data_IF_796035543308
#
_entry.id   IF_796035543308
#
_cell.length_a   1.000
_cell.length_b   1.000
_cell.length_c   1.000
_cell.angle_alpha   90.00
_cell.angle_beta   90.00
_cell.angle_gamma   90.00
#
_symmetry.space_group_name_H-M   'P 1'
#
loop_
_entity.id
_entity.type
_entity.pdbx_description
1 polymer ?
#
# COMPACT_ATOMS: atom_id res chain seq x y z
N UNK A 1 -2.84 4.39 -12.19
CA UNK A 1 -2.78 5.38 -11.78
C UNK A 1 -1.47 5.39 -12.03
N UNK A 2 -0.82 6.70 -12.96
CA UNK A 2 0.20 6.82 -13.29
C UNK A 2 1.03 7.45 -11.45
N UNK A 3 1.97 6.85 -11.07
CA UNK A 3 2.78 7.47 -10.41
C UNK A 3 3.38 8.90 -10.31
N UNK A 4 2.86 9.81 -9.10
CA UNK A 4 2.98 11.26 -9.01
C UNK A 4 4.70 11.68 -9.38
N UNK A 5 5.37 11.79 -10.61
CA UNK A 5 6.25 12.15 -11.43
C UNK A 5 7.04 12.83 -10.26
N UNK A 6 6.61 13.75 -9.08
CA UNK A 6 7.14 14.51 -8.40
C UNK A 6 7.87 13.68 -6.91
N UNK A 7 6.61 12.84 -6.84
CA UNK A 7 7.57 11.54 -5.80
C UNK A 7 7.83 10.91 -6.34
N UNK A 8 8.21 9.86 -7.20
CA UNK A 8 9.09 8.72 -8.03
C UNK A 8 10.33 9.51 -7.65
N UNK A 9 10.29 10.70 -8.24
CA UNK A 9 11.63 11.50 -8.61
C UNK A 9 12.59 11.55 -7.14
N UNK A 10 11.59 11.80 -6.17
CA UNK A 10 11.63 12.84 -4.79
C UNK A 10 12.19 11.06 -4.63
N UNK A 11 11.93 10.26 -4.28
CA UNK A 11 12.25 8.30 -4.01
C UNK A 11 13.42 8.47 -4.87
N UNK A 12 13.67 8.14 -6.06
CA UNK A 12 14.76 7.75 -6.70
C UNK A 12 16.07 8.69 -6.28
N UNK A 13 15.81 10.04 -5.91
CA UNK A 13 16.71 10.97 -5.95
C UNK A 13 17.26 10.36 -4.63
N UNK A 14 16.45 10.71 -3.20
CA UNK A 14 16.33 9.93 -2.30
C UNK A 14 17.28 8.56 -2.22
N UNK A 15 17.26 8.11 -3.30
CA UNK A 15 17.87 6.43 -3.13
C UNK A 15 19.42 6.42 -3.91
N UNK A 16 19.03 7.30 -4.55
CA UNK A 16 20.27 7.84 -5.17
C UNK A 16 21.50 8.28 -3.81
N UNK A 17 21.09 9.52 -3.14
CA UNK A 17 21.83 10.44 -2.51
C UNK A 17 22.13 9.02 -0.85
N UNK A 18 21.35 8.79 -0.76
CA UNK A 18 21.50 7.82 0.18
C UNK A 18 22.47 6.58 0.25
N UNK A 19 22.32 6.39 -1.04
CA UNK A 19 23.06 4.88 -1.74
C UNK A 19 24.72 5.20 -1.88
N UNK A 20 24.44 6.53 -2.26
CA UNK A 20 26.13 6.78 -2.38
C UNK A 20 26.76 7.15 -1.51
N UNK A 21 25.82 8.02 -0.49
CA UNK A 21 26.80 8.02 1.24
C UNK A 21 27.01 6.66 1.73
N UNK A 22 25.89 5.51 1.38
CA UNK A 22 26.62 3.98 1.82
C UNK A 22 27.42 3.65 1.15
N UNK A 23 27.64 3.78 0.38
CA UNK A 23 28.93 3.37 -0.79
C UNK A 23 30.13 4.17 -0.35
N UNK A 24 30.27 4.75 -0.10
CA UNK A 24 31.05 6.14 0.55
C UNK A 24 31.96 5.44 2.10
N UNK A 25 30.75 5.17 2.74
CA UNK A 25 30.79 4.79 4.14
C UNK A 25 31.46 3.32 3.82
N UNK A 26 31.45 2.38 3.26
CA UNK A 26 31.65 1.16 3.03
C UNK A 26 33.10 1.12 2.28
N UNK A 27 33.42 2.07 2.02
CA UNK A 27 34.70 2.11 0.76
C UNK A 27 35.90 2.98 0.93
N UNK A 28 35.01 4.00 1.83
CA UNK A 28 36.30 4.97 2.27
C UNK A 28 35.75 6.09 3.56
N UNK A 29 35.68 4.70 4.75
CA UNK A 29 34.95 5.17 6.04
C UNK A 29 35.68 6.69 6.68
N UNK A 30 36.97 6.64 6.63
CA UNK A 30 37.87 7.44 7.01
C UNK A 30 37.52 8.77 6.51
N UNK A 31 37.70 9.03 4.93
CA UNK A 31 37.02 9.91 4.43
C UNK A 31 35.88 10.98 4.41
N UNK A 32 35.09 9.70 4.56
CA UNK A 32 33.42 9.91 5.31
C UNK A 32 33.06 10.79 6.60
N UNK A 33 34.30 9.99 7.45
CA UNK A 33 34.26 10.73 8.84
C UNK A 33 34.46 12.30 9.03
N UNK A 34 36.10 12.55 8.14
CA UNK A 34 36.59 13.47 8.20
C UNK A 34 35.72 14.87 7.54
N UNK A 35 34.61 14.30 6.27
CA UNK A 35 33.74 15.10 5.39
C UNK A 35 32.36 15.80 6.66
N UNK A 36 32.02 14.93 7.21
CA UNK A 36 30.81 14.97 8.29
C UNK A 36 31.27 15.64 9.85
N UNK A 37 32.72 15.94 9.77
CA UNK A 37 33.16 16.31 10.67
C UNK A 37 33.31 15.04 12.15
N UNK A 38 33.05 14.03 11.94
CA UNK A 38 33.01 12.95 13.13
C UNK A 38 34.21 11.77 13.41
N UNK A 39 33.97 11.94 14.36
CA UNK A 39 35.24 10.83 15.09
C UNK A 39 35.64 9.42 14.23
N UNK A 40 37.16 9.35 13.58
CA UNK A 40 37.22 8.41 12.90
C UNK A 40 36.93 6.82 13.89
N UNK A 41 35.87 6.35 13.55
CA UNK A 41 35.39 5.26 14.09
C UNK A 41 35.16 4.56 12.60
N UNK A 42 35.76 3.38 12.50
CA UNK A 42 36.04 2.67 11.26
C UNK A 42 34.65 1.98 10.99
N UNK A 43 34.30 0.83 12.03
CA UNK A 43 33.51 0.15 12.45
C UNK A 43 32.37 0.47 12.66
N UNK A 44 32.27 1.49 12.91
CA UNK A 44 30.79 2.40 13.37
C UNK A 44 30.10 2.82 11.77
N UNK A 45 31.43 3.26 11.76
CA UNK A 45 31.35 3.88 9.73
C UNK A 45 30.85 2.85 8.85
N UNK A 46 31.27 1.80 8.68
CA UNK A 46 30.54 0.75 7.97
C UNK A 46 29.62 0.60 8.62
N UNK A 47 28.86 0.51 9.72
CA UNK A 47 27.85 0.12 10.10
C UNK A 47 26.70 0.71 9.96
N UNK A 48 27.15 1.65 9.69
CA UNK A 48 26.17 3.33 9.03
C UNK A 48 25.94 3.58 7.47
N UNK A 49 27.11 2.56 6.59
CA UNK A 49 26.99 2.35 5.55
C UNK A 49 26.20 1.46 5.20
N UNK A 50 26.18 -0.17 6.14
CA UNK A 50 25.29 -1.13 5.68
C UNK A 50 23.75 -0.50 5.85
N UNK A 51 23.54 0.24 6.85
CA UNK A 51 21.77 0.63 6.99
C UNK A 51 21.27 1.61 6.30
N UNK A 52 22.41 2.56 5.73
CA UNK A 52 21.71 3.69 4.29
C UNK A 52 21.81 2.67 3.10
N UNK A 53 22.26 1.64 3.23
CA UNK A 53 22.22 0.94 1.87
C UNK A 53 20.88 0.03 1.66
N UNK A 54 20.40 -0.49 3.24
CA UNK A 54 19.04 -0.86 3.39
C UNK A 54 18.44 -0.12 2.79
N UNK A 55 17.91 1.30 3.80
CA UNK A 55 17.07 2.22 3.12
C UNK A 55 17.32 2.87 1.79
N UNK A 56 18.11 2.46 0.97
CA UNK A 56 18.48 2.98 -0.27
C UNK A 56 17.92 1.19 -1.22
N UNK A 57 17.78 0.40 -1.15
CA UNK A 57 17.23 -0.32 -1.67
C UNK A 57 15.58 -0.68 -0.81
N UNK A 58 15.56 -0.17 0.13
CA UNK A 58 14.08 0.09 0.36
C UNK A 58 13.16 0.83 -0.46
N UNK A 59 14.01 2.15 -0.83
CA UNK A 59 13.41 3.41 -1.79
C UNK A 59 12.92 2.67 -2.68
N UNK A 60 13.59 2.19 -4.16
CA UNK A 60 13.92 1.13 -5.11
C UNK A 60 12.70 0.48 -5.12
N UNK A 61 12.85 -0.55 -3.64
CA UNK A 61 11.89 -1.71 -3.92
C UNK A 61 10.29 -1.09 -3.91
N UNK A 62 10.62 0.08 -2.67
CA UNK A 62 8.92 0.62 -3.24
C UNK A 62 8.19 1.57 -4.54
N UNK A 63 9.88 1.70 -5.37
CA UNK A 63 9.38 1.95 -6.73
C UNK A 63 8.85 0.63 -7.51
N UNK A 64 8.73 -0.70 -6.80
CA UNK A 64 8.33 -1.28 -8.05
C UNK A 64 7.57 -2.33 -7.05
N UNK A 65 7.44 -2.43 -5.97
CA UNK A 65 6.13 -3.13 -4.99
C UNK A 65 5.62 -2.78 -4.14
N UNK A 66 4.21 -3.15 -4.41
CA UNK A 66 2.88 -3.20 -3.99
C UNK A 66 3.17 -3.12 -2.54
N UNK A 67 3.29 -4.44 -2.22
CA UNK A 67 3.54 -4.81 -0.55
C UNK A 67 4.54 -3.90 0.71
N UNK A 68 3.77 -3.16 1.46
CA UNK A 68 4.99 -2.48 2.10
C UNK A 68 6.08 -3.58 2.99
N UNK A 69 5.27 -4.51 3.70
CA UNK A 69 6.11 -5.64 4.57
C UNK A 69 7.01 -6.45 3.71
N UNK A 70 6.80 -6.82 2.22
CA UNK A 70 7.86 -7.20 1.60
C UNK A 70 8.79 -6.20 1.42
N UNK A 71 8.69 -4.98 0.83
CA UNK A 71 9.82 -3.97 0.92
C UNK A 71 10.84 -3.84 2.10
N UNK A 72 9.89 -3.78 3.07
CA UNK A 72 10.98 -3.27 4.56
C UNK A 72 11.65 -4.71 5.17
N UNK A 73 10.97 -5.99 4.50
CA UNK A 73 11.79 -7.48 4.78
C UNK A 73 12.93 -7.16 3.96
N UNK A 74 12.93 -6.92 2.77
CA UNK A 74 13.81 -6.46 1.64
C UNK A 74 14.74 -5.52 2.06
N UNK A 75 14.58 -4.52 2.30
CA UNK A 75 15.99 -3.60 2.46
C UNK A 75 16.21 -3.66 4.03
N UNK A 76 15.37 -4.44 4.86
CA UNK A 76 16.04 -4.75 6.47
C UNK A 76 17.21 -6.42 6.14
N UNK A 77 16.72 -7.32 5.02
CA UNK A 77 17.71 -8.01 4.32
C UNK A 77 18.98 -8.00 3.76
N UNK A 78 18.99 -6.72 3.13
CA UNK A 78 20.04 -5.98 2.73
C UNK A 78 21.10 -5.64 3.96
N UNK A 79 20.10 -4.62 4.44
CA UNK A 79 20.89 -3.79 5.59
C UNK A 79 21.78 -5.17 6.77
N UNK A 80 21.00 -6.21 7.31
CA UNK A 80 21.89 -7.01 8.28
C UNK A 80 22.58 -8.17 7.54
N UNK A 81 22.35 -8.63 6.20
CA UNK A 81 23.25 -9.01 5.54
C UNK A 81 24.63 -8.47 5.11
N UNK A 82 24.82 -7.57 4.98
CA UNK A 82 26.09 -6.20 5.08
C UNK A 82 26.51 -6.00 6.53
N UNK A 83 25.79 -5.63 7.41
CA UNK A 83 26.39 -5.47 8.57
C UNK A 83 26.83 -6.51 9.00
N UNK A 84 26.26 -7.45 9.34
CA UNK A 84 27.36 -9.10 9.13
C UNK A 84 28.33 -8.93 8.85
N UNK A 85 28.20 -8.82 7.76
CA UNK A 85 29.91 -8.88 6.55
C UNK A 85 30.50 -8.25 7.67
N UNK A 86 30.68 -6.56 7.58
CA UNK A 86 30.84 -5.72 8.65
C UNK A 86 31.41 -6.00 9.45
N UNK A 87 30.73 -6.58 10.41
CA UNK A 87 31.11 -6.92 11.85
C UNK A 87 31.72 -8.14 12.07
N UNK A 88 32.04 -8.58 10.95
CA UNK A 88 32.94 -10.70 10.37
C UNK A 88 34.33 -9.43 10.15
N UNK A 89 34.51 -8.78 9.02
CA UNK A 89 35.95 -7.94 8.47
C UNK A 89 36.25 -6.90 9.84
N UNK A 90 35.59 -6.75 10.70
CA UNK A 90 36.33 -5.56 10.82
C UNK A 90 36.66 -6.03 12.69
N UNK A 91 36.29 -7.43 13.02
CA UNK A 91 36.64 -7.90 14.20
C UNK A 91 37.61 -7.57 15.07
N UNK A 92 38.57 -6.92 14.46
CA UNK A 92 39.84 -6.68 14.96
C UNK A 92 39.64 -4.99 15.43
N UNK A 93 38.72 -4.32 14.64
CA UNK A 93 38.49 -3.16 14.99
C UNK A 93 37.39 -2.59 15.54
N UNK A 94 36.28 -3.46 16.48
CA UNK A 94 35.44 -3.50 17.14
C UNK A 94 34.22 -4.41 17.77
N UNK A 95 33.40 -4.37 18.30
CA UNK A 95 32.45 -5.52 18.20
C UNK A 95 32.63 -6.64 19.10
N UNK A 96 31.59 -7.61 19.47
CA UNK A 96 31.66 -8.59 19.92
C UNK A 96 31.99 -10.06 18.76
N UNK A 97 32.63 -10.86 19.33
CA UNK A 97 32.48 -11.97 18.17
C UNK A 97 31.36 -12.65 18.23
N UNK A 98 30.52 -12.53 19.06
CA UNK A 98 28.94 -13.44 18.59
C UNK A 98 27.90 -12.26 17.47
N UNK A 99 28.39 -11.34 17.65
CA UNK A 99 27.90 -9.95 16.76
C UNK A 99 27.23 -10.86 15.02
N UNK A 100 28.42 -10.73 14.70
CA UNK A 100 28.15 -11.34 13.06
C UNK A 100 27.51 -12.15 12.92
N UNK A 101 27.29 -13.74 14.38
CA UNK A 101 26.19 -14.27 13.66
C UNK A 101 25.05 -14.78 14.20
N UNK A 102 24.88 -13.70 15.64
CA UNK A 102 23.48 -12.95 15.81
C UNK A 102 22.72 -12.26 14.67
N UNK A 103 23.50 -11.44 13.83
CA UNK A 103 22.99 -10.62 13.13
C UNK A 103 22.54 -11.49 11.62
N UNK A 104 24.05 -12.17 11.40
CA UNK A 104 23.96 -13.02 10.42
C UNK A 104 22.50 -14.05 10.28
N UNK A 105 22.26 -14.46 11.44
CA UNK A 105 21.06 -15.54 12.49
C UNK A 105 19.68 -14.69 11.50
N UNK A 106 20.01 -13.21 12.32
CA UNK A 106 18.51 -12.19 11.65
C UNK A 106 17.57 -12.29 9.93
N UNK A 107 18.97 -11.95 9.49
CA UNK A 107 18.98 -11.92 8.18
C UNK A 107 18.48 -12.91 7.52
N UNK A 108 19.38 -14.09 7.98
CA UNK A 108 18.69 -15.47 7.36
C UNK A 108 17.05 -15.43 7.96
N UNK A 109 16.69 -15.27 9.06
CA UNK A 109 15.50 -14.72 9.27
C UNK A 109 14.34 -13.89 8.37
N UNK A 110 14.94 -12.66 7.91
CA UNK A 110 14.47 -11.79 7.60
C UNK A 110 14.20 -12.32 5.65
N UNK A 111 15.21 -13.17 5.54
CA UNK A 111 14.83 -13.64 4.04
C UNK A 111 13.93 -14.98 3.87
N UNK A 112 14.26 -15.58 4.55
CA UNK A 112 12.87 -16.46 5.07
C UNK A 112 11.64 -16.02 5.46
N UNK A 113 11.40 -15.30 5.69
CA UNK A 113 10.00 -14.57 6.28
C UNK A 113 9.68 -13.72 4.86
N UNK A 114 10.63 -13.00 4.17
CA UNK A 114 10.41 -12.31 2.29
C UNK A 114 10.17 -13.72 1.39
N UNK A 115 10.89 -14.72 1.71
CA UNK A 115 10.40 -15.70 0.72
C UNK A 115 9.11 -15.69 1.38
N UNK A 116 8.43 -16.46 2.67
CA UNK A 116 7.31 -16.61 2.85
C UNK A 116 6.18 -15.63 2.13
N UNK A 117 6.26 -14.26 2.42
CA UNK A 117 5.59 -13.19 2.44
C UNK A 117 5.46 -13.35 0.38
N UNK A 118 6.46 -13.69 -0.13
CA UNK A 118 6.25 -13.62 -1.77
C UNK A 118 5.41 -14.65 -1.95
N UNK A 119 5.51 -16.09 -1.46
CA UNK A 119 4.88 -16.88 -1.86
C UNK A 119 3.20 -17.04 -0.97
N UNK A 120 2.67 -15.84 -0.08
CA UNK A 120 1.67 -15.35 -0.28
C UNK A 120 0.78 -14.46 -1.05
N UNK A 121 1.78 -13.95 -0.96
CA UNK A 121 1.56 -12.95 -2.59
C UNK A 121 1.36 -13.66 -4.04
N UNK A 122 1.61 -14.98 -4.18
CA UNK A 122 1.93 -15.80 -5.43
C UNK A 122 3.20 -15.08 -6.18
N UNK A 123 3.82 -14.23 -5.97
CA UNK A 123 4.95 -13.21 -6.66
C UNK A 123 4.87 -12.62 -7.30
N UNK A 124 3.51 -12.32 -6.74
CA UNK A 124 2.81 -10.89 -7.77
C UNK A 124 3.09 -9.48 -6.66
N UNK A 125 4.34 -8.71 -6.81
CA UNK A 125 4.63 -8.06 -5.83
C UNK A 125 4.46 -6.87 -6.69
N UNK A 126 3.98 -6.35 -7.89
CA UNK A 126 3.85 -5.06 -8.29
C UNK A 126 2.36 -4.50 -8.72
N UNK A 127 1.75 -3.46 -8.66
CA UNK A 127 0.03 -3.05 -8.54
C UNK A 127 -0.30 -3.79 -9.88
N UNK A 128 -1.29 -4.64 -10.19
CA UNK A 128 -2.06 -4.90 -11.14
C UNK A 128 -3.10 -4.27 -11.24
N UNK A 129 -3.65 -3.23 -12.05
CA UNK A 129 -4.46 -2.35 -12.10
C UNK A 129 -6.23 -3.11 -12.07
N UNK A 130 -6.90 -2.84 -11.15
CA UNK A 130 -7.84 -3.54 -11.44
C UNK A 130 -8.85 -3.32 -12.68
N UNK A 131 -9.36 -4.51 -13.73
CA UNK A 131 -10.00 -4.34 -14.63
C UNK A 131 -11.24 -3.45 -14.55
N UNK A 132 -10.97 -2.19 -14.30
CA UNK A 132 -12.32 -1.49 -14.25
C UNK A 132 -12.74 -0.72 -15.77
N UNK A 133 -14.10 -0.36 -15.72
CA UNK A 133 -14.20 0.44 -17.17
C UNK A 133 -13.68 1.80 -16.87
N UNK A 134 -12.67 2.88 -18.19
CA UNK A 134 -12.38 4.40 -17.67
C UNK A 134 -13.44 4.67 -16.93
N UNK A 135 -14.17 5.10 -16.95
CA UNK A 135 -15.60 5.82 -16.42
C UNK A 135 -15.92 5.20 -14.82
N UNK A 136 -15.17 4.28 -14.14
CA UNK A 136 -14.78 3.72 -13.29
C UNK A 136 -13.44 3.46 -12.65
N UNK A 137 -12.30 3.31 -13.46
CA UNK A 137 -10.98 3.55 -12.91
C UNK A 137 -10.62 4.15 -11.55
N UNK A 138 -11.38 5.54 -11.73
CA UNK A 138 -11.24 6.63 -10.31
C UNK A 138 -11.67 6.17 -8.79
N UNK A 139 -12.37 5.14 -9.07
CA UNK A 139 -12.97 4.83 -8.00
C UNK A 139 -12.52 3.31 -7.42
N UNK A 140 -11.46 2.67 -8.21
CA UNK A 140 -11.52 1.24 -7.89
C UNK A 140 -10.27 1.19 -6.67
N UNK A 141 -9.68 2.32 -6.29
CA UNK A 141 -8.85 2.55 -5.40
C UNK A 141 -9.08 3.60 -4.22
N UNK A 142 -10.30 4.03 -4.21
CA UNK A 142 -11.10 4.77 -3.10
C UNK A 142 -11.96 3.68 -2.04
N UNK A 143 -12.05 4.41 -0.59
CA UNK A 143 -12.58 3.31 0.81
C UNK A 143 -13.82 3.93 0.18
N UNK A 144 -13.95 5.33 0.00
CA UNK A 144 -15.07 6.32 -0.06
C UNK A 144 -15.16 6.81 -1.06
N UNK A 145 -16.60 6.95 -1.37
CA UNK A 145 -16.93 7.74 -1.97
C UNK A 145 -18.00 9.27 -1.69
N UNK A 146 -18.18 10.38 -2.00
CA UNK A 146 -19.42 10.41 -1.99
C UNK A 146 -20.84 10.51 -2.91
N UNK A 147 -21.82 9.69 -2.16
CA UNK A 147 -22.97 9.44 -3.15
C UNK A 147 -24.07 10.50 -3.15
N UNK A 148 -24.61 11.39 -3.95
CA UNK A 148 -25.40 12.20 -4.02
C UNK A 148 -26.96 10.96 -4.64
N UNK A 149 -27.87 11.34 -4.14
CA UNK A 149 -29.60 11.07 -4.45
C UNK A 149 -30.21 11.78 -4.55
N UNK A 150 -31.49 11.75 -4.32
CA UNK A 150 -32.00 12.90 -5.22
C UNK A 150 -33.64 12.80 -3.97
N UNK A 151 -34.16 13.19 -3.64
CA UNK A 151 -35.17 13.73 -2.91
C UNK A 151 -36.58 14.02 -3.24
N UNK A 152 -37.51 13.70 -2.90
CA UNK A 152 -38.79 13.95 -3.34
C UNK A 152 -39.24 14.92 -3.95
N UNK A 153 -38.53 15.61 -4.09
CA UNK A 153 -39.04 17.47 -4.22
C UNK A 153 -37.23 17.54 -5.38
N UNK A 154 -36.65 16.50 -5.68
CA UNK A 154 -35.67 16.64 -6.50
C UNK A 154 -34.27 17.16 -6.01
N UNK A 155 -34.60 17.28 -4.62
CA UNK A 155 -32.96 18.18 -3.92
C UNK A 155 -31.85 17.12 -3.45
N UNK A 156 -31.05 17.21 -4.05
CA UNK A 156 -29.65 16.00 -3.82
C UNK A 156 -29.71 16.02 -2.54
N UNK A 157 -29.04 15.01 -1.75
CA UNK A 157 -28.84 14.46 -0.98
C UNK A 157 -27.28 14.05 -0.50
N UNK A 158 -26.07 14.64 -0.43
CA UNK A 158 -24.75 13.68 -0.05
C UNK A 158 -24.84 12.79 1.11
N UNK A 159 -24.23 11.87 1.06
CA UNK A 159 -23.80 11.32 1.81
C UNK A 159 -21.86 10.63 1.74
N UNK A 160 -21.14 10.37 2.93
CA UNK A 160 -19.75 9.94 2.12
C UNK A 160 -20.44 8.39 2.64
N UNK A 161 -20.03 7.24 1.45
CA UNK A 161 -20.63 5.87 1.55
C UNK A 161 -18.68 5.03 0.86
N UNK A 162 -18.81 3.90 1.79
CA UNK A 162 -17.87 3.32 1.12
C UNK A 162 -18.26 2.59 -0.77
N UNK A 163 -17.54 1.98 -1.42
CA UNK A 163 -17.55 1.71 -2.37
C UNK A 163 -16.52 0.75 -3.07
N UNK A 164 -17.16 -0.61 -3.77
CA UNK A 164 -16.20 -1.42 -4.08
C UNK A 164 -16.29 -1.00 -5.94
N UNK A 165 -15.23 -1.32 -6.91
CA UNK A 165 -15.39 -1.73 -8.19
C UNK A 165 -15.44 -2.79 -8.73
N UNK A 166 -16.19 -3.38 -9.44
CA UNK A 166 -15.20 -5.08 -10.40
C UNK A 166 -15.83 -4.69 -11.70
N UNK A 167 -15.03 -4.47 -12.37
CA UNK A 167 -15.15 -4.24 -14.18
C UNK A 167 -16.20 -3.15 -14.40
N UNK A 168 -17.27 -3.35 -15.18
CA UNK A 168 -18.21 -2.20 -15.35
C UNK A 168 -19.16 -1.84 -14.54
N UNK A 169 -19.11 -2.04 -13.19
CA UNK A 169 -20.07 -2.09 -11.81
C UNK A 169 -19.17 -1.86 -10.61
N UNK A 170 -20.09 -0.63 -10.10
CA UNK A 170 -19.50 0.34 -8.79
C UNK A 170 -20.42 -0.14 -7.87
N UNK A 171 -20.17 -1.02 -6.59
CA UNK A 171 -20.95 -1.43 -5.39
C UNK A 171 -21.17 -0.37 -4.65
N UNK A 172 -21.89 -0.18 -3.97
CA UNK A 172 -22.46 0.35 -2.51
C UNK A 172 -23.21 0.14 -1.66
N UNK A 173 -22.55 -0.27 -0.28
CA UNK A 173 -22.92 -0.55 0.82
C UNK A 173 -23.56 0.16 1.42
N UNK A 174 -25.11 0.38 1.95
CA UNK A 174 -25.69 0.72 2.83
C UNK A 174 -26.74 0.25 3.59
N UNK A 175 -27.24 0.63 4.44
CA UNK A 175 -28.22 -0.08 5.62
C UNK A 175 -29.41 -0.19 4.74
N UNK A 176 -30.57 -0.96 4.69
CA UNK A 176 -31.41 -1.22 3.86
C UNK A 176 -32.66 -0.04 4.40
N UNK A 177 -33.04 0.23 5.37
CA UNK A 177 -33.75 1.36 6.03
C UNK A 177 -33.01 2.71 5.59
N UNK A 178 -31.66 2.96 5.02
CA UNK A 178 -31.43 4.27 5.32
C UNK A 178 -31.93 5.26 4.21
N UNK A 179 -31.91 6.40 4.49
CA UNK A 179 -32.73 7.49 3.52
C UNK A 179 -32.08 7.67 1.65
N UNK A 180 -30.50 6.88 1.73
CA UNK A 180 -30.40 6.73 0.59
C UNK A 180 -30.83 5.76 -0.69
N UNK A 181 -30.67 4.83 0.83
CA UNK A 181 -31.59 3.50 0.21
C UNK A 181 -32.88 3.58 -0.43
N UNK A 182 -33.86 3.96 0.36
CA UNK A 182 -35.21 4.74 0.19
C UNK A 182 -35.71 5.52 -0.90
N UNK A 183 -34.40 6.71 -1.03
CA UNK A 183 -34.81 7.26 -2.15
C UNK A 183 -33.85 6.42 -3.36
N UNK A 184 -32.68 5.55 -3.67
CA UNK A 184 -32.34 4.94 -4.66
C UNK A 184 -33.45 3.76 -5.25
N UNK A 185 -34.20 3.83 -3.90
CA UNK A 185 -36.04 2.79 -4.72
C UNK A 185 -36.65 3.50 -5.20
N UNK A 186 -36.80 4.36 -4.98
CA UNK A 186 -37.71 5.24 -5.90
C UNK A 186 -37.58 6.43 -7.50
N UNK A 187 -36.04 7.00 -7.12
CA UNK A 187 -35.34 7.52 -8.34
C UNK A 187 -34.46 7.15 -8.03
N UNK A 188 -33.79 6.09 -9.28
CA UNK A 188 -32.32 5.14 -9.47
C UNK A 188 -31.65 6.36 -10.06
N UNK A 189 -31.31 7.53 -10.06
CA UNK A 189 -30.69 8.44 -10.19
C UNK A 189 -30.00 8.66 -9.09
N UNK A 190 -28.23 8.57 -9.47
CA UNK A 190 -27.20 8.76 -8.38
C UNK A 190 -26.03 9.35 -9.36
N UNK A 191 -25.22 10.29 -8.51
CA UNK A 191 -23.65 10.41 -8.98
C UNK A 191 -23.17 10.00 -7.74
N UNK A 192 -22.29 9.78 -7.88
CA UNK A 192 -20.59 9.78 -7.34
C UNK A 192 -19.59 10.20 -7.64
N UNK A 193 -18.64 10.54 -6.19
CA UNK A 193 -17.91 11.67 -6.85
C UNK A 193 -16.43 11.09 -5.93
N UNK A 194 -15.42 10.82 -6.29
CA UNK A 194 -14.64 10.62 -5.59
C UNK A 194 -13.72 11.74 -4.22
N UNK A 195 -13.87 11.15 -3.02
CA UNK A 195 -13.80 11.83 -1.90
C UNK A 195 -12.75 11.96 -0.97
N UNK A 196 -12.54 12.16 -0.28
CA UNK A 196 -12.03 11.91 1.28
C UNK A 196 -12.48 11.35 1.97
N UNK A 197 -12.08 10.41 3.17
CA UNK A 197 -13.15 9.64 4.37
C UNK A 197 -13.69 10.40 4.93
N UNK A 198 -14.06 11.75 5.17
CA UNK A 198 -15.01 12.49 5.86
C UNK A 198 -15.96 12.91 4.59
N UNK A 199 -16.07 12.89 2.79
CA UNK A 199 -16.43 13.25 2.14
C UNK A 199 -16.46 14.33 1.53
N UNK A 200 -15.37 14.93 1.59
CA UNK A 200 -15.08 16.52 1.00
C UNK A 200 -14.45 15.68 -0.66
N UNK A 201 -15.10 16.65 -1.37
CA UNK A 201 -15.00 15.91 -2.93
C UNK A 201 -13.79 16.51 -3.04
N UNK A 202 -13.04 15.27 -4.38
CA UNK A 202 -11.54 15.34 -4.80
C UNK A 202 -11.26 15.37 -6.00
N UNK A 203 -12.54 15.15 -7.11
CA UNK A 203 -12.89 14.83 -8.17
C UNK A 203 -14.09 14.96 -9.23
N UNK A 204 -13.96 15.02 -10.51
CA UNK A 204 -15.47 15.24 -11.11
C UNK A 204 -16.38 14.06 -10.65
N UNK A 205 -17.54 14.46 -10.94
CA UNK A 205 -18.98 13.34 -10.68
C UNK A 205 -19.17 12.41 -11.59
N UNK A 206 -19.45 11.24 -11.36
CA UNK A 206 -20.05 10.13 -12.42
C UNK A 206 -21.06 10.30 -11.66
N UNK A 207 -22.20 10.01 -12.86
CA UNK A 207 -23.47 10.34 -12.94
C UNK A 207 -24.23 9.17 -13.81
N UNK A 208 -25.06 8.16 -12.61
CA UNK A 208 -25.20 6.65 -13.55
C UNK A 208 -26.75 6.28 -12.75
N UNK A 209 -27.26 5.45 -13.34
CA UNK A 209 -28.34 5.06 -12.73
C UNK A 209 -28.13 3.82 -11.58
N UNK A 210 -28.31 3.89 -10.76
CA UNK A 210 -28.37 2.60 -10.08
C UNK A 210 -29.42 1.77 -9.49
N UNK A 211 -29.20 1.09 -9.55
CA UNK A 211 -30.26 -0.33 -9.02
C UNK A 211 -29.96 -1.08 -7.63
N UNK A 212 -31.60 -0.34 -6.44
CA UNK A 212 -31.21 -1.10 -5.49
C UNK A 212 -31.30 -2.84 -5.29
N UNK A 213 -30.70 -3.46 -5.42
CA UNK A 213 -31.07 -4.78 -4.71
C UNK A 213 -30.82 -5.27 -3.26
N UNK A 214 -32.15 -5.43 -2.82
CA UNK A 214 -32.62 -5.67 -1.07
C UNK A 214 -31.82 -7.66 -1.29
N UNK A 215 -31.03 -8.08 -0.81
CA UNK A 215 -31.09 -9.62 -0.92
C UNK A 215 -32.12 -9.99 -0.17
N UNK A 216 -33.37 -10.64 -1.49
CA UNK A 216 -34.17 -11.40 -0.94
C UNK A 216 -33.87 -12.60 -1.07
N UNK A 217 -33.77 -13.53 0.57
CA UNK A 217 -33.66 -15.19 0.46
C UNK A 217 -34.13 -15.86 -0.39
N UNK A 218 -34.04 -15.82 -1.57
CA UNK A 218 -34.54 -16.88 -2.28
C UNK A 218 -33.43 -17.77 -3.21
N UNK A 219 -33.69 -18.46 -3.19
CA UNK A 219 -32.05 -19.54 -3.47
C UNK A 219 -31.98 -19.74 -5.06
N UNK A 220 -31.27 -18.56 -5.66
CA UNK A 220 -31.42 -18.78 -7.47
C UNK A 220 -30.22 -17.71 -6.82
N UNK A 221 -28.52 -17.72 -6.85
CA UNK A 221 -27.55 -17.33 -7.26
C UNK A 221 -27.82 -17.92 -8.45
N UNK A 222 -26.55 -16.91 -10.05
CA UNK A 222 -25.37 -17.26 -10.30
C UNK A 222 -24.27 -17.47 -9.77
N UNK A 223 -24.20 -18.44 -8.80
CA UNK A 223 -22.99 -19.07 -8.16
C UNK A 223 -22.16 -18.22 -6.78
N UNK A 224 -21.50 -18.41 -5.94
CA UNK A 224 -21.65 -19.23 -5.05
C UNK A 224 -21.87 -19.21 -3.76
N UNK A 225 -23.16 -20.26 -3.16
CA UNK A 225 -23.20 -19.86 -1.71
C UNK A 225 -22.12 -21.00 -1.13
N UNK A 226 -21.65 -21.51 0.14
CA UNK A 226 -21.94 -20.81 1.21
C UNK A 226 -20.86 -21.92 2.05
N UNK A 227 -20.31 -21.91 3.92
CA UNK A 227 -21.31 -21.88 4.63
C UNK A 227 -20.68 -21.23 5.95
N UNK A 228 -22.17 -20.49 7.01
CA UNK A 228 -22.00 -20.42 7.93
C UNK A 228 -21.70 -19.43 9.27
N UNK A 229 -22.67 -18.74 10.12
CA UNK A 229 -22.53 -17.44 11.05
C UNK A 229 -23.75 -16.62 10.12
N UNK A 230 -24.34 -16.01 11.41
CA UNK A 230 -25.62 -15.67 10.61
C UNK A 230 -25.39 -13.75 10.91
N UNK A 231 -26.18 -12.70 11.00
CA UNK A 231 -26.38 -11.54 10.87
C UNK A 231 -25.58 -10.61 9.32
N UNK A 232 -26.04 -10.83 8.22
CA UNK A 232 -25.72 -10.26 7.29
C UNK A 232 -26.61 -9.53 6.08
N UNK A 233 -27.16 -8.79 6.33
CA UNK A 233 -28.04 -7.68 5.70
C UNK A 233 -27.49 -6.71 4.76
N UNK A 234 -27.06 -6.86 3.78
CA UNK A 234 -26.11 -5.74 3.32
C UNK A 234 -27.26 -5.55 1.91
N UNK A 235 -28.04 -4.28 1.59
CA UNK A 235 -28.68 -4.00 0.21
C UNK A 235 -27.45 -3.83 -0.83
N UNK A 236 -27.38 -4.08 -1.75
CA UNK A 236 -26.12 -3.73 -2.84
C UNK A 236 -26.77 -2.75 -3.82
N UNK A 237 -26.49 -1.44 -3.89
CA UNK A 237 -26.79 -0.69 -5.33
C UNK A 237 -25.53 -1.43 -6.57
N UNK A 238 -26.31 -1.39 -7.84
CA UNK A 238 -25.54 -1.23 -9.17
C UNK A 238 -25.62 -0.17 -9.54
#
# INVERSE_FOLDING_TARGET
>A
MTRNPFVTSVTLLGALLTGAAAVWCLAAPGSFADFVEFPRHEHFVHDLGAFQLGLAVSLLLALVWADGLAVALGGFLVANAVHAIDHAADLDLGGRAADPWLIGALAVLAGAALVVRLRQLGWVVGQVPVAASPALAPFARQKTVLLTTYRRDGRPGASPVSVAVDGDRAFVRSFERSLKTRRLRRDPRAVIAPSTGRGRVTGPGYRHACACWTARRTGTRPGCCAPSTRSCTASWCR
#
